data_IF_681303142719
#
_entry.id   IF_681303142719
#
_cell.length_a   1.000
_cell.length_b   1.000
_cell.length_c   1.000
_cell.angle_alpha   90.00
_cell.angle_beta   90.00
_cell.angle_gamma   90.00
#
_symmetry.space_group_name_H-M   'P 1'
#
loop_
_entity.id
_entity.type
_entity.pdbx_description
1 polymer ?
#
# COMPACT_ATOMS: atom_id res chain seq x y z
N UNK A 1 7.46 -14.43 12.28
CA UNK A 1 7.75 -13.88 10.64
C UNK A 1 6.91 -14.32 9.40
N UNK A 2 6.24 -14.16 8.87
CA UNK A 2 6.11 -14.93 7.55
C UNK A 2 7.15 -14.26 6.75
N UNK A 3 7.48 -15.44 5.81
CA UNK A 3 8.60 -15.31 4.74
C UNK A 3 7.58 -15.21 3.91
N UNK A 4 7.68 -13.98 3.23
CA UNK A 4 7.08 -13.19 1.80
C UNK A 4 7.67 -13.86 0.62
N UNK A 5 8.68 -14.72 0.85
CA UNK A 5 9.53 -15.17 -0.64
C UNK A 5 8.64 -15.90 -1.24
N UNK A 6 8.24 -16.09 -2.53
CA UNK A 6 7.35 -16.30 -3.69
C UNK A 6 6.24 -17.01 -3.20
N UNK A 7 4.99 -16.57 -2.87
CA UNK A 7 4.33 -16.70 -3.42
C UNK A 7 3.80 -17.22 -4.70
N UNK A 8 2.84 -18.45 -4.79
CA UNK A 8 2.66 -18.81 -6.83
C UNK A 8 1.57 -18.09 -6.70
N UNK A 9 1.96 -17.83 -8.16
CA UNK A 9 0.24 -17.16 -8.82
C UNK A 9 -0.86 -17.97 -8.68
N UNK A 10 -1.06 -19.36 -8.19
CA UNK A 10 -2.33 -19.57 -7.17
C UNK A 10 -2.42 -19.11 -6.18
N UNK A 11 -1.67 -18.86 -5.26
CA UNK A 11 -2.02 -17.98 -4.04
C UNK A 11 -2.24 -16.75 -3.92
N UNK A 12 -1.45 -15.88 -4.94
CA UNK A 12 -1.75 -14.54 -5.28
C UNK A 12 -2.95 -14.42 -6.05
N UNK A 13 -3.95 -15.31 -6.62
CA UNK A 13 -5.06 -15.13 -6.98
C UNK A 13 -6.30 -16.01 -6.27
N UNK A 14 -6.00 -16.74 -4.86
CA UNK A 14 -6.49 -17.23 -4.14
C UNK A 14 -7.65 -15.94 -3.47
N UNK A 15 -8.75 -15.95 -3.80
CA UNK A 15 -10.00 -15.45 -2.75
C UNK A 15 -9.80 -15.24 -1.57
N UNK A 16 -10.56 -14.12 -0.99
CA UNK A 16 -10.89 -14.33 0.84
C UNK A 16 -11.69 -13.65 1.25
N UNK A 17 -12.75 -14.05 1.92
CA UNK A 17 -13.81 -12.67 2.02
C UNK A 17 -13.14 -12.26 3.69
N UNK A 18 -12.77 -10.92 3.33
CA UNK A 18 -12.63 -9.80 4.31
C UNK A 18 -13.41 -9.72 5.24
N UNK A 19 -13.06 -9.51 6.31
CA UNK A 19 -13.81 -8.89 7.40
C UNK A 19 -15.22 -8.10 7.62
N UNK A 20 -15.43 -7.51 6.47
CA UNK A 20 -16.36 -6.39 6.21
C UNK A 20 -16.91 -7.24 4.94
N UNK A 21 -16.84 -8.29 4.71
CA UNK A 21 -17.89 -9.00 3.72
C UNK A 21 -17.10 -9.24 2.17
N UNK A 22 -16.28 -8.08 1.43
CA UNK A 22 -15.86 -8.05 0.47
C UNK A 22 -15.36 -9.34 -0.28
N UNK A 23 -14.83 -9.81 -1.23
CA UNK A 23 -13.89 -11.00 -1.40
C UNK A 23 -12.89 -10.38 -2.58
N UNK A 24 -11.60 -10.84 -2.24
CA UNK A 24 -10.57 -10.42 -3.12
C UNK A 24 -9.68 -11.53 -2.99
N UNK A 25 -8.73 -11.62 -3.57
CA UNK A 25 -7.58 -12.43 -3.52
C UNK A 25 -6.73 -11.55 -2.81
N UNK A 26 -5.54 -12.42 -2.73
CA UNK A 26 -4.18 -11.72 -2.05
C UNK A 26 -3.45 -10.88 -2.69
N UNK A 27 -3.52 -10.87 -4.15
CA UNK A 27 -3.19 -9.85 -5.19
C UNK A 27 -3.52 -8.84 -5.01
N UNK A 28 -4.79 -8.70 -5.22
CA UNK A 28 -5.47 -7.19 -4.81
C UNK A 28 -5.07 -6.53 -3.37
N UNK A 29 -4.84 -7.28 -2.66
CA UNK A 29 -4.71 -6.79 -0.74
C UNK A 29 -3.71 -6.29 -1.07
N UNK A 30 -2.63 -6.77 -1.41
CA UNK A 30 -1.51 -6.31 -1.68
C UNK A 30 -1.40 -4.57 -2.78
N UNK A 31 -1.92 -5.00 -3.62
CA UNK A 31 -2.29 -3.91 -4.61
C UNK A 31 -3.01 -2.68 -3.47
N UNK A 32 -4.49 -2.81 -2.60
CA UNK A 32 -5.07 -1.86 -2.13
C UNK A 32 -3.89 -1.37 -1.12
N UNK A 33 -2.81 -2.51 -0.13
CA UNK A 33 -2.01 -2.07 0.64
C UNK A 33 -1.14 -1.10 0.03
N UNK A 34 -0.99 -1.21 -0.89
CA UNK A 34 0.39 -0.70 -1.57
C UNK A 34 -0.33 1.14 -1.83
N UNK A 35 -1.60 0.77 -2.35
CA UNK A 35 -2.02 2.31 -2.85
C UNK A 35 -2.73 3.30 -1.59
N UNK A 36 -3.20 2.45 -0.74
CA UNK A 36 -3.01 2.87 0.96
C UNK A 36 -2.49 3.42 1.21
N UNK A 37 -0.79 2.86 1.26
CA UNK A 37 0.52 3.54 2.16
C UNK A 37 0.73 4.77 1.02
N UNK A 38 0.53 4.84 -0.50
CA UNK A 38 1.04 6.10 -1.15
C UNK A 38 -0.30 7.06 -0.97
N UNK A 39 -1.13 6.30 -0.72
CA UNK A 39 -2.40 7.48 -0.45
C UNK A 39 -1.86 8.16 1.08
N UNK A 40 -1.72 7.56 2.02
CA UNK A 40 -1.11 8.32 3.80
C UNK A 40 -0.30 9.17 3.32
N UNK A 41 1.38 8.93 2.16
CA UNK A 41 2.21 9.14 2.31
C UNK A 41 2.18 10.50 1.46
N UNK A 42 1.00 10.47 0.59
CA UNK A 42 0.33 11.86 -0.22
C UNK A 42 0.19 12.74 0.92
N UNK A 43 -0.83 12.31 1.69
CA UNK A 43 -1.50 13.06 3.04
C UNK A 43 -0.14 14.06 3.94
N UNK A 44 0.26 12.93 4.51
CA UNK A 44 1.64 13.34 5.36
C UNK A 44 3.08 14.61 4.67
N UNK A 45 3.12 13.85 3.23
CA UNK A 45 4.02 14.78 2.50
C UNK A 45 3.37 16.35 2.69
N UNK A 46 2.35 16.40 2.13
CA UNK A 46 1.40 17.34 1.79
C UNK A 46 1.40 18.47 3.10
N UNK A 47 1.17 17.78 4.25
CA UNK A 47 1.15 18.00 5.68
C UNK A 47 2.63 18.91 6.31
N UNK A 48 3.93 18.00 6.04
CA UNK A 48 4.97 18.54 6.54
C UNK A 48 5.20 19.72 5.32
N UNK A 49 5.24 19.98 3.93
CA UNK A 49 5.40 21.19 2.87
C UNK A 49 4.47 22.43 3.13
N UNK A 50 3.19 21.72 3.21
CA UNK A 50 1.97 23.02 3.26
C UNK A 50 2.11 23.59 4.22
N UNK A 51 1.76 22.74 5.52
CA UNK A 51 1.53 23.50 7.08
C UNK A 51 2.60 23.73 7.56
N UNK A 52 3.75 22.53 7.89
CA UNK A 52 4.53 23.12 8.42
C UNK A 52 5.71 23.60 8.18
N UNK A 53 5.92 24.18 6.95
CA UNK A 53 6.89 24.41 5.71
C UNK A 53 8.25 23.69 5.75
N UNK A 54 8.48 22.76 6.23
CA UNK A 54 9.58 21.62 6.06
C UNK A 54 9.35 20.77 4.57
N UNK A 55 10.74 20.72 4.45
CA UNK A 55 11.12 19.46 3.24
C UNK A 55 11.13 18.59 3.41
N UNK A 56 11.12 17.12 3.11
CA UNK A 56 11.34 15.97 3.63
C UNK A 56 12.32 15.20 3.03
N UNK A 57 13.28 16.25 2.11
CA UNK A 57 14.18 15.56 1.25
C UNK A 57 13.94 14.23 0.24
N UNK A 58 12.66 13.59 0.42
CA UNK A 58 12.63 13.17 -0.27
C UNK A 58 11.20 13.18 -1.49
N UNK A 59 11.45 12.52 -2.32
CA UNK A 59 10.21 12.41 -3.20
C UNK A 59 8.88 11.94 -3.30
N UNK A 60 7.74 12.62 -3.46
CA UNK A 60 6.46 12.22 -3.23
C UNK A 60 5.89 10.88 -3.71
N UNK A 61 6.73 10.41 -4.84
CA UNK A 61 6.67 9.61 -5.74
C UNK A 61 7.75 9.27 -5.87
N UNK A 62 8.06 7.75 -5.51
CA UNK A 62 9.19 6.93 -6.68
C UNK A 62 8.35 6.32 -7.99
N UNK A 63 9.38 6.10 -8.79
CA UNK A 63 9.34 4.94 -9.97
C UNK A 63 9.11 3.59 -8.75
N UNK A 64 7.60 3.30 -9.81
CA UNK A 64 7.63 1.82 -9.82
C UNK A 64 7.59 1.00 -10.55
#
# INVERSE_FOLDING_TARGET
MSNWSMETEDELLREKTVFWGGVHSRFEWLLDTQAHFYHHRGQLHAMLVHVLKREPNVQLFEWC
#
